data_IF_422379772787
#
_entry.id   IF_422379772787
#
_cell.length_a   1.000
_cell.length_b   1.000
_cell.length_c   1.000
_cell.angle_alpha   90.00
_cell.angle_beta   90.00
_cell.angle_gamma   90.00
#
_symmetry.space_group_name_H-M   'P 1'
#
loop_
_entity.id
_entity.type
_entity.pdbx_description
1 polymer ?
#
# COMPACT_ATOMS: atom_id res chain seq x y z
N UNK A 1 10.39 -5.29 -8.39
CA UNK A 1 9.73 -5.74 -8.77
C UNK A 1 8.22 -5.14 -9.83
N UNK A 2 8.83 -5.86 -10.92
CA UNK A 2 7.17 -5.88 -11.65
C UNK A 2 5.94 -6.02 -11.78
N UNK A 3 6.04 -6.99 -10.68
CA UNK A 3 4.61 -7.26 -9.94
C UNK A 3 3.55 -5.53 -9.41
N UNK A 4 2.59 -5.34 -9.60
CA UNK A 4 2.25 -4.10 -9.42
C UNK A 4 1.29 -4.68 -8.05
N UNK A 5 0.61 -5.63 -8.15
CA UNK A 5 -0.04 -6.27 -6.76
C UNK A 5 0.91 -6.50 -5.64
N UNK A 6 2.27 -6.91 -6.09
CA UNK A 6 3.18 -7.03 -5.08
C UNK A 6 3.88 -5.30 -4.44
N UNK A 7 3.69 -4.46 -5.04
CA UNK A 7 4.21 -3.01 -4.67
C UNK A 7 3.32 -2.39 -4.16
N UNK A 8 1.38 -2.62 -4.72
CA UNK A 8 0.66 -2.22 -3.67
C UNK A 8 0.76 -2.85 -2.21
N UNK A 9 1.07 -4.36 -2.12
CA UNK A 9 1.02 -4.79 -0.61
C UNK A 9 2.07 -4.48 -0.12
N UNK A 10 3.32 -3.98 -0.61
CA UNK A 10 4.43 -3.61 0.05
C UNK A 10 3.91 -2.20 0.68
N UNK A 11 3.15 -1.20 0.03
CA UNK A 11 3.01 -0.12 0.62
C UNK A 11 1.84 -0.14 1.43
N UNK A 12 0.88 -0.71 1.28
CA UNK A 12 0.15 -1.25 2.28
C UNK A 12 0.67 -1.42 3.82
N UNK A 13 1.36 -2.32 3.16
CA UNK A 13 2.48 -2.94 4.67
C UNK A 13 3.41 -1.73 5.23
N UNK A 14 3.95 -1.00 4.57
CA UNK A 14 4.94 0.13 5.27
C UNK A 14 3.88 1.39 5.86
N UNK A 15 2.75 1.85 5.22
CA UNK A 15 1.67 2.84 5.79
C UNK A 15 1.36 2.39 7.21
N UNK A 16 0.87 1.15 7.13
CA UNK A 16 -0.16 0.52 8.27
C UNK A 16 0.40 -0.82 9.15
N UNK A 17 1.54 -1.27 8.86
CA UNK A 17 2.23 -2.00 9.46
C UNK A 17 3.45 -1.67 10.37
N UNK A 18 4.30 -0.41 9.34
CA UNK A 18 5.55 -0.51 9.78
C UNK A 18 5.66 0.18 11.02
N UNK A 19 6.84 -0.37 12.01
CA UNK A 19 6.82 -0.19 13.54
C UNK A 19 5.53 0.02 14.29
N UNK A 20 4.51 -0.60 13.96
CA UNK A 20 3.08 -0.39 14.32
C UNK A 20 2.86 -1.84 15.06
N UNK A 21 3.01 -1.37 16.42
CA UNK A 21 2.30 -2.59 17.27
C UNK A 21 0.28 -2.49 17.32
N UNK A 22 0.05 -3.73 17.28
CA UNK A 22 -1.49 -3.55 17.14
C UNK A 22 -1.87 -4.34 18.73
N UNK A 23 -2.56 -3.89 19.52
CA UNK A 23 -2.93 -4.94 21.33
C UNK A 23 -3.96 -6.03 20.43
N UNK A 24 -4.92 -5.41 20.09
CA UNK A 24 -6.20 -6.13 19.54
C UNK A 24 -6.19 -6.81 17.93
N UNK A 25 -6.82 -7.48 17.93
CA UNK A 25 -7.06 -7.90 16.65
C UNK A 25 -8.09 -6.56 16.09
N UNK A 26 -9.12 -6.20 17.06
CA UNK A 26 -10.13 -5.00 16.62
C UNK A 26 -9.04 -3.82 16.30
N UNK A 27 -8.03 -3.83 16.07
CA UNK A 27 -7.40 -2.08 16.21
C UNK A 27 -6.65 -2.48 14.75
N UNK A 28 -5.93 -3.89 14.75
CA UNK A 28 -5.51 -4.21 13.33
C UNK A 28 -6.24 -4.15 12.52
N UNK A 29 -7.69 -4.53 12.75
CA UNK A 29 -8.53 -4.90 11.62
C UNK A 29 -9.22 -3.62 11.28
N UNK A 30 -9.17 -2.23 11.95
CA UNK A 30 -9.64 -1.11 11.94
C UNK A 30 -8.52 -0.06 11.31
N UNK A 31 -7.08 -0.43 11.68
CA UNK A 31 -6.21 0.14 10.48
C UNK A 31 -6.45 -0.42 9.89
N UNK A 32 -6.68 -1.65 9.24
CA UNK A 32 -6.70 -2.13 7.90
C UNK A 32 -7.57 -1.27 7.20
N UNK A 33 -8.89 -1.20 7.55
CA UNK A 33 -10.18 -0.83 7.07
C UNK A 33 -9.87 0.74 7.04
N UNK A 34 -9.59 1.94 7.53
CA UNK A 34 -8.61 2.91 7.77
C UNK A 34 -8.13 3.06 6.10
N UNK A 35 -7.07 2.49 5.99
CA UNK A 35 -5.95 2.70 4.59
C UNK A 35 -7.08 2.36 3.90
N UNK A 36 -7.83 1.63 3.41
CA UNK A 36 -9.10 1.21 2.60
C UNK A 36 -9.97 1.96 2.58
N UNK A 37 -10.16 3.17 3.29
CA UNK A 37 -11.63 3.56 3.71
C UNK A 37 -11.53 5.60 2.92
N UNK A 38 -9.70 5.39 2.72
CA UNK A 38 -9.12 6.80 2.55
C UNK A 38 -8.26 6.66 1.29
N UNK A 39 -8.65 5.88 -0.01
CA UNK A 39 -7.79 5.34 -0.96
C UNK A 39 -7.40 7.15 -1.77
N UNK A 40 -7.72 8.68 -1.74
CA UNK A 40 -7.75 9.51 -2.60
C UNK A 40 -6.25 10.21 -1.19
N UNK A 41 -6.51 9.62 0.12
CA UNK A 41 -5.21 10.13 0.95
C UNK A 41 -3.99 9.94 0.27
N UNK A 42 -3.84 8.43 -0.44
CA UNK A 42 -2.45 7.72 -0.72
C UNK A 42 -2.50 7.68 -2.67
N UNK A 43 -3.20 8.82 -3.01
CA UNK A 43 -3.69 8.86 -4.21
C UNK A 43 -2.52 9.34 -5.26
N UNK A 44 -1.69 10.62 -4.68
CA UNK A 44 -0.37 10.50 -5.74
C UNK A 44 0.41 9.59 -5.72
N UNK A 45 0.50 9.08 -4.14
CA UNK A 45 1.86 7.91 -3.77
C UNK A 45 1.75 6.71 -5.13
N UNK A 46 -0.14 5.93 -4.45
CA UNK A 46 -0.45 5.06 -5.73
C UNK A 46 0.25 5.32 -6.85
N UNK A 47 -0.79 5.94 -7.69
CA UNK A 47 -0.12 6.56 -9.20
C UNK A 47 1.20 6.33 -9.39
N UNK A 48 1.88 6.96 -8.20
CA UNK A 48 3.40 6.67 -9.00
C UNK A 48 4.35 5.49 -8.72
N UNK A 49 3.47 4.87 -7.56
CA UNK A 49 4.19 3.60 -7.58
C UNK A 49 3.28 2.09 -8.26
N UNK A 50 1.96 2.37 -9.37
CA UNK A 50 1.37 1.55 -9.88
C UNK A 50 1.77 1.97 -11.45
N UNK A 51 2.50 3.06 -11.38
CA UNK A 51 2.85 3.11 -13.14
C UNK A 51 3.70 1.69 -13.14
N UNK A 52 3.43 1.42 -14.46
CA UNK A 52 4.05 0.80 -14.97
C UNK A 52 5.88 1.21 -16.36
N UNK A 53 6.77 0.77 -15.31
CA UNK A 53 7.86 0.99 -16.14
C UNK A 53 8.36 -0.08 -16.86
N UNK A 54 7.71 -0.25 -17.78
CA UNK A 54 7.87 -0.97 -19.08
C UNK A 54 9.10 -0.24 -19.55
N UNK A 55 10.53 -0.77 -19.12
CA UNK A 55 11.87 -0.84 -20.46
C UNK A 55 11.44 -0.98 -21.84
N UNK A 56 11.47 -0.66 -22.48
CA UNK A 56 10.92 -1.20 -24.11
C UNK A 56 12.23 -1.58 -24.40
N UNK A 57 12.39 -2.95 -24.05
CA UNK A 57 13.87 -3.39 -24.62
C UNK A 57 13.32 -3.70 -26.16
N UNK A 58 14.52 -2.32 -26.60
CA UNK A 58 14.44 -2.24 -28.38
C UNK A 58 16.10 -3.19 -28.39
#
# INVERSE_FOLDING_TARGET
>A
NLNLIERFWKFFKKKTLYNRYYETFAEFKAACGEFFRNPSKYQRELRSLLTNNFELIG
#
